data_IF_619718395481
#
_entry.id   IF_619718395481
#
_cell.length_a   1.000
_cell.length_b   1.000
_cell.length_c   1.000
_cell.angle_alpha   90.00
_cell.angle_beta   90.00
_cell.angle_gamma   90.00
#
_symmetry.space_group_name_H-M   'P 1'
#
loop_
_entity.id
_entity.type
_entity.pdbx_description
1 polymer ?
#
# COMPACT_ATOMS: atom_id res chain seq x y z
N UNK A 1 6.97 2.69 8.69
CA UNK A 1 6.73 4.37 8.18
C UNK A 1 5.62 4.90 8.94
N UNK A 2 5.46 5.81 9.73
CA UNK A 2 4.46 6.32 10.55
C UNK A 2 3.78 7.39 9.52
N UNK A 3 2.45 7.57 9.30
CA UNK A 3 1.63 8.52 8.72
C UNK A 3 0.69 8.84 8.96
N UNK A 4 0.24 10.02 9.16
CA UNK A 4 -1.00 11.14 9.30
C UNK A 4 -1.74 10.93 9.09
N UNK A 5 -3.08 10.39 8.11
CA UNK A 5 -4.08 10.64 7.37
C UNK A 5 -4.70 11.90 6.69
N UNK A 6 -4.70 12.77 8.02
CA UNK A 6 -5.27 14.00 8.18
C UNK A 6 -5.30 14.56 9.50
N UNK A 7 -3.85 15.56 9.71
CA UNK A 7 -3.76 16.00 10.94
C UNK A 7 -4.62 17.06 11.43
N UNK A 8 -5.04 17.69 10.36
CA UNK A 8 -5.83 18.68 10.99
C UNK A 8 -7.70 18.09 10.78
N UNK A 9 -8.05 17.14 10.33
CA UNK A 9 -9.00 16.50 10.54
C UNK A 9 -9.51 14.97 11.02
N UNK A 10 -8.33 14.32 11.58
CA UNK A 10 -8.29 13.05 12.16
C UNK A 10 -7.25 12.91 13.22
N UNK A 11 -7.43 12.46 14.58
CA UNK A 11 -6.12 11.69 15.00
C UNK A 11 -5.71 10.30 14.75
N UNK A 12 -6.12 9.87 13.16
CA UNK A 12 -5.88 8.46 12.94
C UNK A 12 -4.01 8.56 12.86
N UNK A 13 -3.85 7.47 13.00
CA UNK A 13 -2.49 6.60 12.56
C UNK A 13 -2.34 5.84 11.71
N UNK A 14 -1.73 5.88 10.69
CA UNK A 14 -1.33 4.49 9.66
C UNK A 14 0.37 4.35 10.17
N UNK A 15 0.51 3.46 10.07
CA UNK A 15 1.65 2.36 10.68
C UNK A 15 1.60 1.25 8.95
N UNK A 16 2.99 2.05 8.42
CA UNK A 16 3.13 1.28 7.43
C UNK A 16 4.72 0.07 7.33
N UNK A 17 4.37 -1.15 6.85
CA UNK A 17 5.29 -1.76 7.39
C UNK A 17 5.53 -2.59 6.08
N UNK A 18 6.94 -3.05 5.53
CA UNK A 18 6.83 -4.34 4.23
C UNK A 18 7.27 -5.19 4.92
N UNK A 19 6.65 -6.19 4.37
CA UNK A 19 6.65 -7.49 4.56
C UNK A 19 7.18 -8.90 3.68
N UNK A 20 8.18 -9.11 4.00
CA UNK A 20 9.33 -10.21 3.36
C UNK A 20 8.95 -12.10 4.12
N UNK A 21 9.71 -12.48 2.82
CA UNK A 21 9.45 -13.74 3.21
C UNK A 21 8.23 -14.66 3.16
N UNK A 22 7.46 -13.86 2.70
CA UNK A 22 5.98 -14.48 1.98
C UNK A 22 5.58 -15.58 1.58
N UNK A 23 4.96 -16.62 2.30
CA UNK A 23 4.49 -17.88 1.52
C UNK A 23 2.93 -18.21 1.19
N UNK A 24 2.45 -18.32 -0.26
CA UNK A 24 1.01 -18.25 -0.60
C UNK A 24 0.23 -18.95 0.56
N UNK A 25 -0.77 -18.57 1.17
CA UNK A 25 -1.85 -19.21 1.69
C UNK A 25 -3.72 -19.44 1.36
N UNK A 26 -4.46 -19.57 1.79
CA UNK A 26 -5.75 -19.44 0.74
C UNK A 26 -6.18 -18.37 1.68
N UNK A 27 -7.14 -17.13 0.93
CA UNK A 27 -7.72 -15.64 1.17
C UNK A 27 -8.41 -16.43 2.52
N UNK A 28 -8.78 -15.73 3.57
CA UNK A 28 -9.80 -15.87 4.22
C UNK A 28 -10.38 -14.31 4.57
N UNK A 29 -11.19 -13.97 3.75
CA UNK A 29 -11.64 -12.25 3.80
C UNK A 29 -13.41 -12.79 4.36
N UNK A 30 -13.60 -11.81 5.25
CA UNK A 30 -14.66 -11.84 6.03
C UNK A 30 -15.84 -11.25 5.14
N UNK A 31 -17.23 -11.57 5.93
CA UNK A 31 -18.21 -11.72 4.37
C UNK A 31 -18.64 -10.37 3.75
N UNK A 32 -18.00 -9.61 4.47
CA UNK A 32 -18.60 -8.06 4.13
C UNK A 32 -17.43 -7.39 2.87
N UNK A 33 -16.28 -8.12 2.92
CA UNK A 33 -15.19 -7.69 2.03
C UNK A 33 -15.33 -8.47 0.86
N UNK A 34 -15.31 -7.29 0.01
CA UNK A 34 -15.18 -7.46 -1.57
C UNK A 34 -13.74 -7.21 -1.85
N UNK A 35 -13.10 -7.78 -2.20
CA UNK A 35 -11.49 -8.14 -2.18
C UNK A 35 -11.06 -8.10 -3.58
N UNK A 36 -10.46 -7.70 -4.66
CA UNK A 36 -9.87 -8.36 -5.89
C UNK A 36 -8.11 -8.40 -5.71
N UNK A 37 -7.19 -9.65 -5.63
CA UNK A 37 -5.71 -9.55 -5.10
C UNK A 37 -5.03 -9.01 -7.04
N UNK A 38 -4.23 -7.84 -7.12
CA UNK A 38 -3.32 -8.33 -8.15
C UNK A 38 -2.22 -7.89 -8.04
N UNK A 39 -1.50 -8.56 -8.55
CA UNK A 39 0.02 -8.94 -8.15
C UNK A 39 0.75 -8.17 -9.99
N UNK A 40 1.55 -7.13 -9.37
CA UNK A 40 2.41 -5.98 -9.84
C UNK A 40 3.63 -6.18 -9.89
N UNK A 41 4.52 -5.84 -10.84
CA UNK A 41 5.83 -4.98 -10.67
C UNK A 41 6.01 -3.81 -9.62
N UNK A 42 6.55 -3.59 -9.03
CA UNK A 42 6.81 -2.35 -7.92
C UNK A 42 7.04 -1.30 -9.07
N UNK A 43 7.84 -1.05 -10.48
CA UNK A 43 7.76 0.03 -11.02
C UNK A 43 6.51 0.27 -11.23
N UNK A 44 5.38 -0.93 -11.98
CA UNK A 44 4.30 -0.22 -12.55
C UNK A 44 3.41 0.18 -11.31
N UNK A 45 3.60 -0.55 -10.08
CA UNK A 45 2.31 -0.37 -9.01
C UNK A 45 2.66 1.62 -9.46
N UNK A 46 4.01 1.73 -8.30
CA UNK A 46 4.60 2.88 -8.99
C UNK A 46 4.05 3.85 -9.80
N UNK A 47 4.22 3.55 -11.04
CA UNK A 47 4.04 4.40 -12.28
C UNK A 47 1.63 4.72 -12.24
N UNK A 48 1.99 3.66 -11.65
CA UNK A 48 -0.15 3.98 -11.22
C UNK A 48 0.18 5.04 -10.02
N UNK A 49 0.85 4.99 -9.19
CA UNK A 49 0.72 6.16 -8.26
C UNK A 49 0.97 7.27 -9.15
N UNK A 50 1.94 7.62 -9.57
CA UNK A 50 2.57 8.92 -10.41
C UNK A 50 0.81 9.35 -11.41
N UNK A 51 0.67 8.57 -11.93
CA UNK A 51 -0.13 7.98 -12.96
C UNK A 51 -1.67 9.04 -12.17
N UNK A 52 -2.03 8.41 -10.77
CA UNK A 52 -3.26 8.95 -9.92
C UNK A 52 -4.31 7.80 -10.32
N UNK A 53 -3.92 6.48 -10.73
CA UNK A 53 -4.23 5.02 -10.77
C UNK A 53 -4.88 4.91 -9.43
N UNK A 54 -3.62 4.70 -8.56
CA UNK A 54 -3.55 4.62 -7.31
C UNK A 54 -3.50 6.06 -6.22
N UNK A 55 -4.92 6.32 -5.78
CA UNK A 55 -4.91 7.24 -5.19
C UNK A 55 -4.86 7.05 -3.58
N UNK A 56 -5.14 6.25 -2.80
CA UNK A 56 -5.39 5.76 -1.62
C UNK A 56 -3.84 6.37 -0.97
N UNK A 57 -3.93 7.31 0.66
CA UNK A 57 -2.63 7.70 1.01
C UNK A 57 -1.99 6.96 1.41
N UNK A 58 -2.73 6.15 1.83
CA UNK A 58 -1.27 4.78 2.63
C UNK A 58 -0.69 4.14 1.75
N UNK A 59 -1.38 3.53 0.36
CA UNK A 59 -1.01 3.18 -0.65
C UNK A 59 -0.05 3.88 -1.10
N UNK A 60 -0.18 4.93 -1.36
CA UNK A 60 1.02 5.77 -1.93
C UNK A 60 2.44 6.19 -1.37
N UNK A 61 2.38 6.12 -0.01
CA UNK A 61 3.19 6.55 1.05
C UNK A 61 4.05 5.22 1.15
N UNK A 62 3.35 3.82 0.87
CA UNK A 62 4.07 2.45 1.45
C UNK A 62 5.09 2.07 -0.24
N UNK A 63 4.13 2.45 -1.38
CA UNK A 63 4.71 1.92 -2.45
C UNK A 63 5.95 3.12 -2.74
N UNK A 64 6.14 4.33 -2.94
CA UNK A 64 6.99 5.31 -2.93
C UNK A 64 7.86 5.47 -1.91
N UNK A 65 7.87 5.12 -0.68
CA UNK A 65 8.59 4.45 0.42
C UNK A 65 9.53 3.39 0.09
N UNK A 66 9.03 2.08 -0.35
CA UNK A 66 9.20 1.25 -0.48
C UNK A 66 10.37 0.71 -1.99
N UNK A 67 9.56 1.58 -3.08
CA UNK A 67 10.55 1.94 -4.40
C UNK A 67 11.66 3.00 -3.69
N UNK A 68 11.75 3.61 -3.32
CA UNK A 68 13.06 4.33 -2.41
C UNK A 68 14.10 3.28 -1.83
N UNK A 69 13.54 2.94 -0.79
CA UNK A 69 14.64 1.32 -0.64
C UNK A 69 15.04 0.29 -1.65
N UNK A 70 14.33 0.07 -2.63
CA UNK A 70 14.79 -0.63 -3.76
C UNK A 70 15.63 -0.28 -4.54
N UNK A 71 15.97 1.35 -4.85
CA UNK A 71 16.24 2.32 -5.91
C UNK A 71 15.61 1.75 -7.08
N UNK A 72 14.61 1.68 -7.05
CA UNK A 72 13.47 1.57 -8.63
C UNK A 72 12.60 2.34 -9.23
#
# INVERSE_FOLDING_TARGET
MEVHTSNSATDEVGLIYVAEGLHAGTPEAEETEILQVRRLPLREAVQWVLEGKITDAISVCGLLRVARDYAI
#
